data_IF_564346665530
#
_entry.id   IF_564346665530
#
_cell.length_a   1.000
_cell.length_b   1.000
_cell.length_c   1.000
_cell.angle_alpha   90.00
_cell.angle_beta   90.00
_cell.angle_gamma   90.00
#
_symmetry.space_group_name_H-M   'P 1'
#
loop_
_entity.id
_entity.type
_entity.pdbx_description
1 polymer ?
#
# COMPACT_ATOMS: atom_id res chain seq x y z
N UNK A 1 0.23 -6.22 9.16
CA UNK A 1 -1.02 -7.18 9.78
C UNK A 1 -2.20 -7.77 8.74
N UNK A 2 -1.89 -9.13 9.05
CA UNK A 2 -3.18 -10.02 8.09
C UNK A 2 -4.20 -10.71 9.36
N UNK A 3 -5.33 -9.94 8.36
CA UNK A 3 -6.91 -9.67 9.39
C UNK A 3 -7.66 -10.42 8.23
N UNK A 4 -8.77 -11.06 8.85
CA UNK A 4 -9.64 -11.73 7.71
C UNK A 4 -11.08 -10.43 7.87
N UNK A 5 -11.72 -10.13 6.85
CA UNK A 5 -12.67 -9.33 6.75
C UNK A 5 -13.97 -9.61 6.14
N UNK A 6 -15.33 -9.37 6.04
CA UNK A 6 -16.18 -9.28 5.14
C UNK A 6 -16.25 -8.33 4.41
N UNK A 7 -16.30 -8.84 3.07
CA UNK A 7 -16.31 -7.98 1.90
C UNK A 7 -17.80 -8.20 1.33
N UNK A 8 -18.66 -6.88 1.20
CA UNK A 8 -20.28 -6.99 0.58
C UNK A 8 -19.95 -8.14 -0.89
N UNK A 9 -20.83 -8.80 -0.86
CA UNK A 9 -21.00 -9.69 -2.59
C UNK A 9 -19.39 -10.98 -2.52
N UNK A 10 -18.44 -10.71 -1.37
CA UNK A 10 -17.29 -11.55 -1.83
C UNK A 10 -17.27 -12.62 -0.47
N UNK A 11 -17.72 -12.32 0.53
CA UNK A 11 -17.59 -13.14 1.71
C UNK A 11 -16.76 -12.79 2.25
N UNK A 12 -15.92 -14.33 2.88
CA UNK A 12 -14.83 -13.75 4.11
C UNK A 12 -13.67 -13.38 3.11
N UNK A 13 -12.80 -12.34 2.96
CA UNK A 13 -11.53 -11.99 1.95
C UNK A 13 -10.78 -11.41 3.39
N UNK A 14 -9.04 -12.01 3.24
CA UNK A 14 -8.32 -12.24 3.67
C UNK A 14 -7.18 -10.60 3.60
N UNK A 15 -7.18 -9.66 4.24
CA UNK A 15 -6.63 -9.00 4.17
C UNK A 15 -5.16 -8.43 4.70
N UNK A 16 -4.36 -8.00 3.87
CA UNK A 16 -2.57 -7.45 4.42
C UNK A 16 -2.76 -5.85 4.55
N UNK A 17 -2.36 -5.10 5.28
CA UNK A 17 -2.18 -3.81 5.98
C UNK A 17 -0.91 -4.03 5.91
N UNK A 18 -0.05 -2.96 5.13
CA UNK A 18 1.22 -2.25 5.48
C UNK A 18 1.30 -1.27 5.39
N UNK A 19 2.54 -0.65 6.15
CA UNK A 19 2.88 0.23 5.85
C UNK A 19 4.36 0.40 5.53
N UNK A 20 4.65 1.56 4.51
CA UNK A 20 5.66 1.95 3.44
C UNK A 20 6.01 3.34 4.25
N UNK A 21 7.78 2.94 4.28
CA UNK A 21 8.48 3.92 4.68
C UNK A 21 9.30 4.36 3.41
N UNK A 22 8.70 5.61 2.89
CA UNK A 22 9.61 6.34 2.09
C UNK A 22 10.88 7.30 2.16
N UNK A 23 12.07 6.67 2.21
CA UNK A 23 13.42 7.84 2.77
C UNK A 23 13.73 8.54 1.42
N UNK A 24 14.68 9.61 1.48
CA UNK A 24 14.99 9.93 0.09
C UNK A 24 14.36 11.52 -0.41
N UNK A 25 14.88 12.16 -1.36
CA UNK A 25 14.41 13.36 -1.58
C UNK A 25 13.10 13.29 -2.88
N UNK A 26 12.58 12.96 -1.83
CA UNK A 26 11.04 12.30 -3.30
C UNK A 26 10.07 13.29 -3.14
N UNK A 27 9.75 14.16 -4.21
CA UNK A 27 8.51 14.91 -3.66
C UNK A 27 7.25 14.38 -3.13
N UNK A 28 6.27 15.22 -2.97
CA UNK A 28 4.72 14.85 -2.87
C UNK A 28 4.26 13.70 -4.39
N UNK A 29 4.73 14.24 -5.28
CA UNK A 29 4.53 13.44 -6.42
C UNK A 29 4.71 12.22 -6.49
N UNK A 30 6.39 12.46 -6.50
CA UNK A 30 7.05 11.08 -6.55
C UNK A 30 6.56 9.93 -5.48
N UNK A 31 5.92 10.76 -4.13
CA UNK A 31 5.98 9.26 -3.26
C UNK A 31 4.19 9.46 -3.36
N UNK A 32 3.62 9.59 -4.37
CA UNK A 32 2.29 9.58 -4.57
C UNK A 32 2.14 8.08 -5.80
N UNK A 33 2.90 8.41 -6.86
CA UNK A 33 3.42 7.78 -7.97
C UNK A 33 4.09 6.11 -7.36
N UNK A 34 4.55 6.30 -6.39
CA UNK A 34 5.04 5.02 -5.62
C UNK A 34 4.13 4.35 -5.24
N UNK A 35 3.11 5.10 -4.16
CA UNK A 35 2.31 4.58 -3.88
C UNK A 35 1.10 3.82 -4.34
N UNK A 36 0.95 4.35 -6.04
CA UNK A 36 0.27 3.89 -6.97
C UNK A 36 0.83 2.89 -7.62
N UNK A 37 2.26 2.29 -7.79
CA UNK A 37 2.86 1.18 -8.38
C UNK A 37 3.15 0.12 -7.09
N UNK A 38 2.84 0.59 -5.93
CA UNK A 38 3.37 -0.41 -4.76
C UNK A 38 1.66 -1.60 -4.36
N UNK A 39 0.36 -0.77 -5.00
CA UNK A 39 -0.90 -1.05 -5.14
C UNK A 39 -1.08 -1.44 -6.28
N UNK A 40 -0.37 -1.84 -7.14
CA UNK A 40 -0.69 -2.65 -8.29
C UNK A 40 0.13 -3.92 -8.26
N UNK A 41 0.35 -4.52 -6.64
CA UNK A 41 1.26 -5.58 -6.66
C UNK A 41 0.68 -6.88 -7.65
N UNK A 42 1.06 -7.87 -7.97
CA UNK A 42 0.94 -8.63 -8.81
C UNK A 42 0.48 -9.72 -8.30
N UNK A 43 0.43 -9.85 -6.75
CA UNK A 43 0.47 -10.71 -5.75
C UNK A 43 -1.15 -11.44 -5.74
N UNK A 44 -1.65 -10.45 -6.33
CA UNK A 44 -3.36 -10.40 -6.36
C UNK A 44 -3.82 -11.60 -7.18
N UNK A 45 -2.99 -11.73 -8.18
CA UNK A 45 -2.93 -13.14 -9.40
C UNK A 45 -2.66 -14.62 -8.76
N UNK A 46 -1.55 -14.42 -7.85
CA UNK A 46 -0.67 -15.27 -7.44
C UNK A 46 -1.44 -16.49 -6.10
N UNK A 47 -2.35 -15.71 -5.44
CA UNK A 47 -2.83 -15.99 -3.92
C UNK A 47 -3.88 -16.71 -3.88
N UNK A 48 -4.76 -17.04 -5.23
CA UNK A 48 -6.20 -17.24 -5.46
C UNK A 48 -6.73 -17.74 -4.37
N UNK A 49 -7.35 -16.45 -3.77
CA UNK A 49 -8.51 -16.31 -2.55
C UNK A 49 -8.88 -15.13 -2.33
N UNK A 50 -10.04 -14.61 -2.43
CA UNK A 50 -10.10 -13.16 -2.32
C UNK A 50 -8.90 -12.09 -1.01
N UNK A 51 -8.17 -11.80 -1.77
CA UNK A 51 -6.81 -10.96 -0.79
C UNK A 51 -6.92 -9.70 -0.98
N UNK A 52 -7.12 -9.01 -0.29
CA UNK A 52 -7.13 -7.06 -0.49
C UNK A 52 -5.98 -6.43 0.57
N UNK A 53 -5.11 -6.21 -0.55
CA UNK A 53 -3.83 -5.42 0.11
C UNK A 53 -4.47 -3.79 0.23
N UNK A 54 -4.19 -3.23 1.50
CA UNK A 54 -3.64 -2.16 1.53
C UNK A 54 -2.49 -1.48 2.18
N UNK A 55 -2.41 -0.67 1.78
CA UNK A 55 -1.04 0.08 1.75
C UNK A 55 -1.26 1.61 2.00
N UNK A 56 -0.48 2.24 3.39
CA UNK A 56 -0.36 3.45 4.03
C UNK A 56 1.00 3.42 3.49
N UNK A 57 1.46 5.31 3.35
CA UNK A 57 2.55 5.91 3.61
C UNK A 57 2.89 6.26 4.88
N UNK A 58 3.79 5.56 5.92
CA UNK A 58 4.99 6.30 6.99
C UNK A 58 4.61 7.76 6.84
N UNK A 59 4.00 8.68 7.70
CA UNK A 59 4.46 9.69 8.51
C UNK A 59 5.52 10.18 8.41
N UNK A 60 7.01 10.24 7.75
CA UNK A 60 7.76 10.34 7.57
C UNK A 60 8.44 11.62 6.50
N UNK A 61 7.76 12.89 7.19
CA UNK A 61 8.18 14.34 6.13
C UNK A 61 9.56 14.60 6.59
N UNK A 62 10.41 14.39 6.11
CA UNK A 62 11.83 15.11 6.01
C UNK A 62 11.73 16.15 4.83
N UNK A 63 10.70 16.67 4.35
CA UNK A 63 11.10 17.75 3.25
C UNK A 63 12.22 18.57 3.56
N UNK A 64 13.33 18.23 3.07
CA UNK A 64 14.83 19.30 2.93
C UNK A 64 14.19 19.79 1.44
N UNK A 65 14.64 21.12 1.47
CA UNK A 65 14.73 22.26 0.59
C UNK A 65 15.74 22.21 -0.79
N UNK A 66 15.10 21.36 -1.53
CA UNK A 66 16.10 21.79 -2.68
C UNK A 66 16.17 23.12 -3.39
N UNK A 67 17.34 23.22 -3.25
CA UNK A 67 18.06 24.70 -3.83
C UNK A 67 17.38 25.48 -4.94
#
# INVERSE_FOLDING_TARGET
MHDRIEAEGHGKIDRISRIITLTGDLTRDQRSKLLAIANKCPMYRVLHSDLCIHSVLADCQSAAPVA
#
